data_IF_249570915061
#
_entry.id   IF_249570915061
#
_cell.length_a   1.000
_cell.length_b   1.000
_cell.length_c   1.000
_cell.angle_alpha   90.00
_cell.angle_beta   90.00
_cell.angle_gamma   90.00
#
_symmetry.space_group_name_H-M   'P 1'
#
loop_
_entity.id
_entity.type
_entity.pdbx_description
1 polymer ?
#
# COMPACT_ATOMS: atom_id res chain seq x y z
N UNK A 1 10.75 12.02 -16.78
CA UNK A 1 11.07 11.26 -15.73
C UNK A 1 12.24 10.10 -16.69
N UNK A 2 13.01 9.68 -16.23
CA UNK A 2 13.73 8.50 -17.61
C UNK A 2 13.41 6.80 -17.62
N UNK A 3 13.18 6.65 -18.55
CA UNK A 3 12.40 5.27 -18.34
C UNK A 3 12.57 4.03 -17.65
N UNK A 4 14.26 4.31 -17.23
CA UNK A 4 15.15 3.27 -16.72
C UNK A 4 14.70 3.61 -15.48
N UNK A 5 14.51 4.51 -14.79
CA UNK A 5 14.37 5.04 -13.36
C UNK A 5 13.00 4.17 -12.73
N UNK A 6 11.78 4.70 -13.36
CA UNK A 6 10.41 4.32 -13.47
C UNK A 6 10.63 2.26 -13.81
N UNK A 7 10.83 2.12 -14.03
CA UNK A 7 11.43 0.57 -14.29
C UNK A 7 12.24 0.00 -12.99
N UNK A 8 13.04 0.56 -12.49
CA UNK A 8 14.14 0.52 -11.79
C UNK A 8 12.99 0.34 -9.99
N UNK A 9 12.48 1.40 -10.02
CA UNK A 9 11.36 1.72 -9.02
C UNK A 9 10.58 0.60 -8.78
N UNK A 10 9.86 0.29 -10.33
CA UNK A 10 8.96 -0.98 -10.20
C UNK A 10 9.44 -2.43 -9.86
N UNK A 11 10.78 -2.63 -9.90
CA UNK A 11 11.43 -3.89 -10.02
C UNK A 11 11.69 -3.81 -8.44
N UNK A 12 12.27 -2.95 -7.57
CA UNK A 12 11.82 -2.91 -6.35
C UNK A 12 11.00 -3.12 -5.86
N UNK A 13 9.64 -2.56 -5.71
CA UNK A 13 8.32 -2.51 -5.60
C UNK A 13 8.03 -3.74 -5.23
N UNK A 14 8.14 -4.26 -6.48
CA UNK A 14 7.74 -6.11 -6.47
C UNK A 14 8.36 -7.01 -6.23
N UNK A 15 9.89 -6.55 -6.21
CA UNK A 15 10.74 -7.76 -4.86
C UNK A 15 10.58 -7.44 -3.35
N UNK A 16 10.19 -6.11 -3.03
CA UNK A 16 9.85 -6.08 -1.76
C UNK A 16 8.72 -6.72 -1.42
N UNK A 17 7.18 -6.81 -2.52
CA UNK A 17 6.52 -7.68 -1.85
C UNK A 17 6.29 -8.62 -2.33
N UNK A 18 7.37 -9.49 -3.09
CA UNK A 18 7.83 -10.90 -3.21
C UNK A 18 8.14 -11.60 -2.00
N UNK A 19 9.32 -10.35 -1.35
CA UNK A 19 9.53 -10.92 -0.34
C UNK A 19 8.84 -10.68 1.15
N UNK A 20 7.86 -10.11 1.06
CA UNK A 20 6.89 -9.57 2.13
C UNK A 20 5.89 -11.60 1.63
N UNK A 21 5.37 -11.86 0.50
CA UNK A 21 4.78 -12.75 0.29
C UNK A 21 5.33 -13.85 1.05
N UNK A 22 6.81 -13.93 0.73
CA UNK A 22 7.44 -15.32 1.41
C UNK A 22 7.56 -15.17 2.77
N UNK A 23 7.97 -14.24 3.11
CA UNK A 23 7.91 -14.13 4.89
C UNK A 23 6.80 -14.31 5.55
N UNK A 24 5.85 -14.03 5.22
CA UNK A 24 3.89 -14.42 5.38
C UNK A 24 3.86 -16.07 4.87
N UNK A 25 4.16 -16.57 3.95
CA UNK A 25 4.36 -18.16 4.10
C UNK A 25 4.99 -18.86 5.10
N UNK A 26 6.27 -18.13 5.30
CA UNK A 26 7.19 -18.65 6.88
C UNK A 26 6.55 -18.41 7.91
N UNK A 27 6.02 -17.47 8.46
CA UNK A 27 5.41 -17.18 9.36
C UNK A 27 3.99 -17.98 9.72
N UNK A 28 3.15 -18.00 8.62
CA UNK A 28 2.26 -19.30 8.64
C UNK A 28 2.72 -20.75 8.39
N UNK A 29 3.66 -21.22 8.28
CA UNK A 29 4.23 -22.54 8.36
C UNK A 29 4.55 -22.90 9.50
N UNK A 30 5.59 -22.12 9.57
CA UNK A 30 5.93 -22.42 10.99
C UNK A 30 5.81 -22.13 12.31
N UNK A 31 4.84 -21.12 12.23
CA UNK A 31 4.30 -20.31 13.66
C UNK A 31 2.60 -20.57 13.65
N UNK A 32 1.79 -20.27 12.90
CA UNK A 32 0.39 -20.24 13.36
C UNK A 32 -0.14 -21.53 12.76
N UNK A 33 0.18 -22.09 11.54
CA UNK A 33 -0.06 -23.58 11.47
C UNK A 33 -0.36 -24.49 12.70
N UNK A 34 0.78 -24.39 13.33
CA UNK A 34 1.22 -25.49 14.52
C UNK A 34 0.12 -25.19 15.42
N UNK A 35 0.00 -23.58 15.90
CA UNK A 35 -0.78 -23.40 16.83
C UNK A 35 -2.32 -23.43 16.24
N UNK A 36 -2.88 -23.35 15.10
CA UNK A 36 -4.48 -22.98 14.73
C UNK A 36 -5.02 -24.93 14.30
N UNK A 37 -4.13 -25.58 14.05
CA UNK A 37 -4.61 -27.01 13.86
C UNK A 37 -5.28 -27.80 15.04
N UNK A 38 -5.46 -27.33 16.34
CA UNK A 38 -6.51 -27.90 17.38
C UNK A 38 -8.07 -27.67 17.59
N UNK A 39 -7.98 -26.70 16.88
CA UNK A 39 -9.44 -26.23 16.85
C UNK A 39 -10.64 -26.47 15.92
N UNK A 40 -11.25 -27.38 15.71
CA UNK A 40 -12.61 -27.24 15.25
C UNK A 40 -13.86 -26.30 15.35
N UNK A 41 -13.19 -24.85 15.59
CA UNK A 41 -14.27 -23.89 15.23
C UNK A 41 -15.01 -23.98 14.15
N UNK A 42 -16.29 -23.22 14.19
CA UNK A 42 -17.03 -23.38 13.06
C UNK A 42 -16.05 -23.04 12.04
N UNK A 43 -15.43 -23.36 10.82
CA UNK A 43 -14.42 -23.33 9.63
C UNK A 43 -15.06 -22.33 8.58
N UNK A 44 -16.60 -22.91 8.58
CA UNK A 44 -17.31 -22.36 7.63
C UNK A 44 -17.48 -20.44 8.08
N UNK A 45 -17.63 -20.41 9.28
CA UNK A 45 -17.90 -18.76 9.97
C UNK A 45 -16.70 -18.38 10.23
N UNK A 46 -15.46 -18.78 10.48
CA UNK A 46 -14.07 -17.79 10.06
C UNK A 46 -13.74 -17.57 9.18
N UNK A 47 -14.16 -18.43 7.59
CA UNK A 47 -13.32 -18.36 6.38
C UNK A 47 -14.52 -17.08 5.71
N UNK A 48 -15.43 -17.13 6.57
CA UNK A 48 -16.31 -16.25 5.82
C UNK A 48 -16.06 -14.78 6.44
N UNK A 49 -15.65 -14.62 7.65
CA UNK A 49 -15.24 -13.54 8.33
C UNK A 49 -13.98 -12.94 8.11
N UNK A 50 -13.35 -13.51 7.38
CA UNK A 50 -11.92 -13.23 6.96
C UNK A 50 -12.09 -12.72 5.45
N UNK A 51 -13.04 -13.15 4.18
CA UNK A 51 -13.35 -12.94 3.31
C UNK A 51 -13.83 -11.84 3.11
N UNK A 52 -14.95 -10.84 4.30
CA UNK A 52 -15.78 -10.20 4.16
C UNK A 52 -14.84 -9.08 4.64
N UNK A 53 -14.02 -9.20 5.64
CA UNK A 53 -12.87 -8.12 5.69
C UNK A 53 -11.63 -7.81 4.90
N UNK A 54 -11.51 -9.26 4.40
CA UNK A 54 -10.36 -9.08 3.13
C UNK A 54 -11.28 -7.68 2.41
N UNK A 55 -12.54 -8.46 1.62
CA UNK A 55 -13.59 -7.13 0.59
C UNK A 55 -13.39 -5.85 1.11
N UNK A 56 -13.74 -5.84 2.37
CA UNK A 56 -13.66 -4.57 3.26
C UNK A 56 -12.34 -3.27 3.30
N UNK A 57 -11.08 -4.68 3.25
CA UNK A 57 -9.63 -3.94 2.60
C UNK A 57 -9.63 -3.30 1.14
N UNK A 58 -10.01 -4.17 0.71
CA UNK A 58 -9.90 -3.84 -0.97
C UNK A 58 -10.61 -2.80 -1.55
N UNK A 59 -11.99 -3.05 -0.86
CA UNK A 59 -12.67 -1.20 -1.07
C UNK A 59 -12.11 -0.23 -0.51
N UNK A 60 -11.61 -0.08 0.89
CA UNK A 60 -10.97 0.62 1.37
C UNK A 60 -9.77 1.08 0.62
N UNK A 61 -8.90 0.30 0.05
CA UNK A 61 -7.63 0.37 -0.54
C UNK A 61 -7.86 1.21 -1.78
N UNK A 62 -9.09 0.69 -2.23
CA UNK A 62 -9.60 1.14 -3.61
C UNK A 62 -9.97 2.62 -3.45
N UNK A 63 -10.69 3.13 -2.54
CA UNK A 63 -11.12 4.39 -2.18
C UNK A 63 -9.78 5.32 -2.28
N UNK A 64 -9.01 4.78 -1.08
CA UNK A 64 -7.60 5.13 -0.56
C UNK A 64 -6.88 5.87 -1.78
N UNK A 65 -6.50 4.86 -2.93
CA UNK A 65 -6.21 4.98 -4.38
C UNK A 65 -6.40 5.86 -4.73
N UNK A 66 -7.61 5.94 -5.37
CA UNK A 66 -8.66 7.17 -5.43
C UNK A 66 -8.52 8.93 -5.73
N UNK A 67 -8.65 8.42 -3.68
CA UNK A 67 -8.50 9.69 -3.26
C UNK A 67 -6.99 10.38 -3.80
N UNK A 68 -6.11 9.62 -3.60
CA UNK A 68 -4.28 9.95 -3.88
C UNK A 68 -4.11 10.12 -5.30
N UNK A 69 -4.82 9.56 -6.26
CA UNK A 69 -4.64 9.36 -7.79
C UNK A 69 -5.27 11.34 -7.94
N UNK A 70 -6.44 11.64 -7.31
CA UNK A 70 -7.15 13.15 -7.47
C UNK A 70 -6.03 14.26 -7.05
N UNK A 71 -5.74 13.90 -5.94
CA UNK A 71 -4.60 14.76 -5.05
C UNK A 71 -3.56 15.10 -6.03
N UNK A 72 -2.68 13.80 -6.68
CA UNK A 72 -2.04 13.88 -7.56
C UNK A 72 -2.22 14.61 -8.95
N UNK A 73 -3.49 14.75 -9.50
CA UNK A 73 -3.93 15.23 -10.63
C UNK A 73 -3.93 16.36 -10.78
N UNK A 74 -4.20 17.07 -9.44
CA UNK A 74 -4.37 18.30 -9.26
C UNK A 74 -3.13 19.44 -8.68
N UNK A 75 -1.93 18.60 -8.37
CA UNK A 75 -0.34 19.05 -8.63
C UNK A 75 -0.12 18.79 -9.84
N UNK A 76 -0.64 17.71 -10.68
CA UNK A 76 -0.14 17.38 -12.20
C UNK A 76 -0.59 19.32 -13.26
N UNK A 77 -1.62 19.23 -12.99
CA UNK A 77 -2.45 20.46 -13.51
C UNK A 77 -1.80 21.75 -12.83
N UNK A 78 -1.70 21.82 -11.74
CA UNK A 78 -0.87 23.22 -11.38
C UNK A 78 0.06 22.94 -11.78
N UNK A 79 1.44 22.72 -11.98
CA UNK A 79 2.85 22.09 -13.03
C UNK A 79 2.60 22.58 -14.58
N UNK A 80 1.11 21.97 -14.77
CA UNK A 80 1.07 22.54 -16.41
C UNK A 80 0.51 23.83 -16.70
N UNK A 81 -0.51 23.97 -15.93
CA UNK A 81 -0.73 25.76 -15.83
C UNK A 81 0.03 26.32 -15.30
N UNK A 82 1.39 26.23 -15.43
CA UNK A 82 2.35 26.71 -14.67
C UNK A 82 1.75 28.01 -13.26
N UNK A 83 0.77 27.67 -12.07
CA UNK A 83 0.30 28.06 -11.37
C UNK A 83 1.08 27.46 -9.72
N UNK A 84 1.53 28.56 -9.68
CA UNK A 84 3.05 28.32 -8.82
C UNK A 84 2.05 28.16 -7.46
N UNK A 85 1.13 29.29 -7.12
CA UNK A 85 0.47 29.26 -5.97
C UNK A 85 -0.44 27.61 -5.45
N UNK A 86 -1.45 27.30 -6.69
CA UNK A 86 -1.75 26.05 -6.24
C UNK A 86 -0.81 24.70 -6.27
N UNK A 87 0.34 25.02 -6.84
CA UNK A 87 1.37 23.99 -6.09
C UNK A 87 1.29 23.94 -5.12
N UNK A 88 2.40 24.95 -4.31
CA UNK A 88 2.71 25.55 -3.11
C UNK A 88 1.30 25.20 -2.06
N UNK A 89 0.33 24.82 -2.58
CA UNK A 89 -0.94 24.71 -1.36
C UNK A 89 -1.18 23.08 -2.13
N UNK A 90 -0.96 22.32 -3.08
CA UNK A 90 -1.51 21.27 -3.24
C UNK A 90 -0.93 20.24 -2.80
N UNK A 91 0.54 20.90 -2.97
CA UNK A 91 1.58 19.59 -2.65
C UNK A 91 2.06 19.41 -1.05
N UNK A 92 1.86 19.79 -0.01
CA UNK A 92 1.78 19.91 1.22
C UNK A 92 0.47 18.35 1.66
N UNK A 93 -0.68 18.72 1.00
CA UNK A 93 -1.81 18.14 1.48
C UNK A 93 -1.72 16.61 1.02
N UNK A 94 -1.13 15.84 1.96
CA UNK A 94 -0.61 14.66 1.85
C UNK A 94 -1.52 14.02 2.93
N UNK A 95 -2.22 12.46 3.04
CA UNK A 95 -2.84 11.84 4.02
C UNK A 95 -2.02 11.97 4.93
N UNK A 96 -3.34 12.22 6.02
CA UNK A 96 -2.72 12.31 7.30
C UNK A 96 -2.11 11.23 7.72
N UNK A 97 -1.00 11.32 8.90
CA UNK A 97 -0.04 10.42 9.29
C UNK A 97 -1.19 9.49 10.09
N UNK A 98 -2.29 9.53 10.84
CA UNK A 98 -3.19 8.67 11.70
C UNK A 98 -3.86 8.30 10.16
N UNK A 99 -4.17 8.55 9.41
CA UNK A 99 -4.78 7.71 8.43
C UNK A 99 -3.73 6.72 7.68
N UNK A 100 -2.35 6.89 7.88
CA UNK A 100 -1.56 6.33 7.36
C UNK A 100 -1.48 4.84 8.20
N UNK A 101 -1.62 5.38 9.43
CA UNK A 101 -1.28 4.17 10.73
C UNK A 101 -2.29 3.38 10.72
N UNK A 102 -3.51 4.29 10.47
CA UNK A 102 -5.03 3.28 10.39
C UNK A 102 -4.94 2.36 9.16
N UNK A 103 -4.07 2.78 7.76
CA UNK A 103 -4.39 1.57 6.93
C UNK A 103 -3.07 0.57 7.25
N UNK A 104 -2.39 0.99 7.86
CA UNK A 104 -1.20 -0.03 8.33
C UNK A 104 -2.16 -1.11 9.34
N UNK A 105 -2.28 -0.64 10.47
CA UNK A 105 -3.25 -1.67 11.39
C UNK A 105 -4.13 -2.57 10.93
N UNK A 106 -5.00 -1.79 10.14
CA UNK A 106 -6.11 -2.61 9.35
C UNK A 106 -5.20 -3.61 8.04
N UNK A 107 -4.40 -3.52 7.55
CA UNK A 107 -4.01 -3.97 6.62
C UNK A 107 -3.12 -5.51 6.98
N UNK A 108 -2.60 -4.79 8.72
CA UNK A 108 -2.38 -6.00 9.27
C UNK A 108 -2.81 -7.23 10.07
N UNK A 109 -4.05 -6.66 10.28
CA UNK A 109 -5.22 -7.31 10.91
C UNK A 109 -5.64 -8.24 9.71
N UNK A 110 -5.77 -7.97 8.31
CA UNK A 110 -5.82 -8.72 7.34
C UNK A 110 -5.30 -9.69 7.30
N UNK A 111 -4.13 -9.37 6.74
CA UNK A 111 -2.47 -10.54 6.84
C UNK A 111 -2.80 -11.39 7.93
N UNK A 112 -2.81 -10.92 9.51
CA UNK A 112 -3.55 -11.69 10.45
C UNK A 112 -4.72 -12.75 10.24
N UNK A 113 -5.57 -11.99 9.90
CA UNK A 113 -7.04 -12.90 9.73
C UNK A 113 -6.69 -13.89 9.03
N UNK A 114 -6.25 -13.82 7.12
CA UNK A 114 -5.91 -14.94 7.12
C UNK A 114 -5.09 -15.99 7.51
N UNK A 115 -3.86 -15.82 8.50
CA UNK A 115 -3.61 -17.16 9.33
C UNK A 115 -4.85 -17.80 9.61
N UNK A 116 -5.61 -17.58 10.32
CA UNK A 116 -6.62 -17.95 10.57
C UNK A 116 -7.87 -18.91 9.69
N UNK A 117 -7.06 -18.77 8.35
CA UNK A 117 -8.30 -19.39 7.17
C UNK A 117 -7.19 -21.03 7.15
N UNK A 118 -8.70 -22.18 7.41
CA UNK A 118 -8.16 -23.09 7.25
C UNK A 118 -8.81 -23.76 6.14
N UNK A 119 -7.55 -24.15 5.50
CA UNK A 119 -7.61 -25.03 4.28
C UNK A 119 -6.69 -26.58 4.21
N UNK A 120 -7.43 -27.54 3.72
CA UNK A 120 -6.85 -28.65 4.23
C UNK A 120 -5.69 -28.91 3.44
N UNK A 121 -5.50 -28.53 2.62
CA UNK A 121 -4.37 -28.36 1.48
C UNK A 121 -3.19 -27.27 2.03
N UNK A 122 -1.78 -27.63 2.65
CA UNK A 122 -1.16 -26.86 2.96
C UNK A 122 -0.85 -25.77 1.50
N UNK A 123 -0.44 -26.54 0.67
CA UNK A 123 0.06 -25.67 -0.97
C UNK A 123 -1.01 -25.08 -1.28
N UNK A 124 -2.16 -24.89 -1.21
CA UNK A 124 -3.23 -23.75 -1.44
C UNK A 124 -3.19 -22.92 -0.42
N UNK A 125 -3.11 -22.92 1.02
CA UNK A 125 -2.92 -22.06 2.57
C UNK A 125 -1.79 -20.99 1.88
N UNK A 126 -0.41 -21.99 1.67
CA UNK A 126 0.34 -20.95 1.27
C UNK A 126 0.46 -20.13 0.03
N UNK A 127 -0.29 -20.73 -1.18
CA UNK A 127 -0.11 -19.46 -2.18
C UNK A 127 -1.16 -18.51 -1.73
N UNK A 128 -2.29 -18.90 -1.23
CA UNK A 128 -3.03 -17.25 -0.40
C UNK A 128 -2.70 -16.78 0.29
N UNK A 129 -1.70 -17.23 1.27
CA UNK A 129 -1.13 -16.47 2.13
C UNK A 129 0.38 -15.73 1.43
N UNK A 130 0.83 -16.29 0.37
CA UNK A 130 1.88 -15.55 -0.36
C UNK A 130 1.40 -14.21 -0.83
N UNK A 131 -0.23 -14.62 -1.75
CA UNK A 131 -0.92 -13.69 -2.11
C UNK A 131 -1.23 -12.56 -1.24
N UNK A 132 -1.54 -12.58 -0.31
CA UNK A 132 -2.13 -11.54 0.44
C UNK A 132 -1.18 -10.66 0.93
N UNK A 133 0.47 -11.75 1.55
CA UNK A 133 1.08 -10.82 1.73
C UNK A 133 2.10 -9.79 0.81
N UNK A 134 2.09 -10.39 -0.45
CA UNK A 134 2.16 -9.52 -1.74
C UNK A 134 1.55 -8.72 -1.80
N UNK A 135 0.34 -8.74 -1.91
CA UNK A 135 -0.71 -7.55 -2.80
C UNK A 135 -0.96 -6.04 -1.25
N UNK A 136 -0.91 -7.21 -0.24
CA UNK A 136 -1.13 -6.07 1.18
C UNK A 136 -0.05 -4.88 0.91
N UNK A 137 1.16 -5.40 1.05
CA UNK A 137 2.70 -4.53 0.88
C UNK A 137 3.05 -3.75 -0.19
N UNK A 138 2.80 -4.51 -1.20
CA UNK A 138 2.72 -3.53 -2.85
C UNK A 138 1.42 -2.96 -2.77
N UNK A 139 0.12 -2.62 -2.50
CA UNK A 139 -0.70 -1.81 -2.43
C UNK A 139 -0.43 -0.44 -1.71
N UNK A 140 0.29 -1.08 -0.15
CA UNK A 140 0.86 0.48 0.37
C UNK A 140 2.09 1.05 -0.10
N UNK A 141 2.90 0.05 -0.72
CA UNK A 141 3.91 0.73 -1.20
C UNK A 141 3.69 1.75 -2.52
N UNK A 142 2.26 1.36 -3.10
CA UNK A 142 1.73 2.29 -4.14
C UNK A 142 1.24 3.20 -3.98
N UNK A 143 0.71 3.36 -2.40
CA UNK A 143 -0.27 4.38 -1.66
C UNK A 143 0.74 5.27 -1.30
N UNK A 144 1.77 4.89 -0.75
CA UNK A 144 2.91 5.81 -0.07
C UNK A 144 3.62 6.80 -1.34
N UNK A 145 3.81 5.93 -2.54
CA UNK A 145 4.65 6.25 -3.76
C UNK A 145 3.37 7.21 -4.22
N UNK A 146 2.27 7.07 -4.28
CA UNK A 146 1.29 8.14 -4.93
C UNK A 146 0.89 9.73 -3.23
N UNK A 147 1.40 9.36 -2.58
CA UNK A 147 0.97 10.42 -1.34
C UNK A 147 2.48 11.55 -1.66
N UNK A 148 3.74 10.86 -2.25
CA UNK A 148 5.11 11.57 -2.37
C UNK A 148 5.00 12.18 -3.64
N UNK A 149 4.66 13.31 -4.36
CA UNK A 149 4.78 13.58 -5.79
C UNK A 149 5.80 14.24 -5.80
N UNK A 150 6.99 14.11 -4.61
CA UNK A 150 8.08 14.32 -5.11
C UNK A 150 9.42 13.79 -5.14
N UNK A 151 9.02 12.71 -4.25
CA UNK A 151 10.72 11.91 -4.44
C UNK A 151 9.96 10.43 -4.37
N UNK A 152 8.42 9.65 -4.52
CA UNK A 152 8.10 8.75 -5.54
C UNK A 152 8.88 7.68 -6.72
N UNK A 153 8.22 6.95 -6.99
CA UNK A 153 8.70 6.67 -8.56
C UNK A 153 7.43 7.00 -9.64
N UNK A 154 6.55 7.55 -8.92
CA UNK A 154 5.04 8.20 -9.74
C UNK A 154 5.56 9.57 -9.48
N UNK A 155 6.50 10.39 -10.10
CA UNK A 155 6.65 11.61 -10.11
C UNK A 155 5.76 12.39 -11.22
N UNK A 156 5.57 13.87 -10.23
CA UNK A 156 4.78 14.80 -11.41
C UNK A 156 6.03 15.23 -11.83
N UNK A 157 6.07 15.07 -13.84
CA UNK A 157 7.05 15.41 -14.92
C UNK A 157 7.21 17.05 -14.91
N UNK A 158 8.47 17.61 -15.24
CA UNK A 158 8.14 18.90 -15.34
C UNK A 158 8.24 19.95 -14.02
N UNK A 159 8.46 19.81 -13.11
CA UNK A 159 8.37 20.53 -11.77
C UNK A 159 9.57 21.52 -11.76
N UNK A 160 9.22 22.91 -12.05
CA UNK A 160 10.70 24.07 -11.75
C UNK A 160 10.80 23.53 -10.34
N UNK A 161 12.84 23.88 -10.63
CA UNK A 161 13.52 23.43 -9.30
C UNK A 161 13.07 24.51 -8.26
N UNK A 162 12.62 26.08 -8.97
CA UNK A 162 12.42 27.10 -7.97
C UNK A 162 11.49 26.76 -6.96
N UNK A 163 10.40 26.28 -7.48
CA UNK A 163 8.92 25.51 -6.77
C UNK A 163 9.32 24.47 -5.61
N UNK A 164 10.49 23.72 -5.89
CA UNK A 164 10.68 22.91 -5.10
C UNK A 164 11.53 23.30 -3.92
N UNK A 165 12.18 24.28 -4.40
CA UNK A 165 13.23 25.03 -3.04
C UNK A 165 12.45 25.82 -2.19
N UNK A 166 11.36 26.30 -2.60
CA UNK A 166 10.91 27.15 -2.15
C UNK A 166 10.03 26.22 -0.93
N UNK A 167 9.39 25.14 -1.83
CA UNK A 167 8.43 24.10 -0.80
C UNK A 167 9.19 23.83 0.58
N UNK A 168 10.55 23.60 -0.22
CA UNK A 168 11.28 22.82 1.20
C UNK A 168 11.16 24.01 1.96
N UNK A 169 11.42 25.39 1.95
CA UNK A 169 11.68 26.36 2.83
C UNK A 169 10.51 26.96 3.78
N UNK A 170 9.36 26.56 3.31
CA UNK A 170 8.32 26.78 3.57
C UNK A 170 7.82 25.66 4.73
N UNK A 171 8.60 24.18 4.65
CA UNK A 171 8.47 23.26 5.69
C UNK A 171 9.55 23.19 6.60
N UNK A 172 10.36 24.00 6.68
CA UNK A 172 11.31 24.21 7.27
C UNK A 172 11.35 25.56 8.85
N UNK A 173 10.01 26.46 8.33
CA UNK A 173 9.69 27.05 9.10
C UNK A 173 8.23 26.61 10.35
#
# INVERSE_FOLDING_TARGET
MKLKDAWRGLAIMLLIGIAAGVLNVLLFTFVMNPLTTGGKADEIAVNTYVVDFFVGWVFFSAWFLARADEELKKVEEAVHKADRETFLVEVPKRIAPSIRVLYLLISALVVLSFHLFHIESLLVSSEIQFGVGFLVVTTAQVLWDLDDPLAGVIKVSGMPEEWVRELHQKQQR
#
